data_IF_446740355021
#
_entry.id   IF_446740355021
#
_cell.length_a   1.000
_cell.length_b   1.000
_cell.length_c   1.000
_cell.angle_alpha   90.00
_cell.angle_beta   90.00
_cell.angle_gamma   90.00
#
_symmetry.space_group_name_H-M   'P 1'
#
loop_
_entity.id
_entity.type
_entity.pdbx_description
1 polymer ?
#
# COMPACT_ATOMS: atom_id res chain seq x y z
N UNK A 1 -12.01 -1.70 13.89
CA UNK A 1 -11.16 -3.14 13.71
C UNK A 1 -9.59 -2.65 14.02
N UNK A 2 -9.20 -3.75 14.75
CA UNK A 2 -7.46 -3.39 15.19
C UNK A 2 -6.39 -3.31 14.12
N UNK A 3 -5.40 -3.31 13.91
CA UNK A 3 -4.34 -3.27 12.88
C UNK A 3 -3.23 -4.61 13.02
N UNK A 4 -3.50 -5.66 12.31
CA UNK A 4 -2.95 -6.75 13.09
C UNK A 4 -1.62 -6.98 11.99
N UNK A 5 -0.96 -5.96 11.04
CA UNK A 5 0.21 -6.02 9.98
C UNK A 5 0.69 -4.48 10.10
N UNK A 6 1.58 -4.92 9.55
CA UNK A 6 2.53 -3.59 9.00
C UNK A 6 2.50 -2.80 10.12
N UNK A 7 2.65 -3.16 11.29
CA UNK A 7 2.74 -2.28 12.69
C UNK A 7 3.90 -1.58 12.89
N UNK A 8 4.97 -1.71 12.11
CA UNK A 8 6.50 -1.10 12.13
C UNK A 8 6.45 -0.11 11.13
N UNK A 9 5.62 0.18 10.54
CA UNK A 9 5.86 0.80 8.76
C UNK A 9 6.49 1.98 9.75
N UNK A 10 7.21 2.69 8.75
CA UNK A 10 7.18 4.14 9.10
C UNK A 10 6.03 5.13 8.39
N UNK A 11 5.37 5.62 9.42
CA UNK A 11 3.88 6.47 8.98
C UNK A 11 4.36 8.02 8.83
N UNK A 12 5.22 8.45 8.57
CA UNK A 12 5.90 10.07 8.44
C UNK A 12 6.12 9.51 6.61
N UNK A 13 6.48 8.50 6.31
CA UNK A 13 6.70 7.72 4.63
C UNK A 13 5.43 6.97 4.17
N UNK A 14 5.14 6.06 4.80
CA UNK A 14 3.96 5.44 4.08
C UNK A 14 2.46 5.42 4.51
N UNK A 15 2.09 6.59 5.38
CA UNK A 15 1.14 6.89 5.84
C UNK A 15 0.26 6.66 7.11
N UNK A 16 -0.59 7.44 7.63
CA UNK A 16 -0.81 6.63 9.03
C UNK A 16 -2.92 5.86 8.78
N UNK A 17 -3.13 5.05 9.18
CA UNK A 17 -4.37 4.14 8.88
C UNK A 17 -5.47 5.45 9.41
N UNK A 18 -6.46 5.39 8.48
CA UNK A 18 -7.92 6.37 9.03
C UNK A 18 -8.81 5.68 9.37
N UNK A 19 -9.19 4.26 8.38
CA UNK A 19 -10.40 3.87 8.53
C UNK A 19 -9.89 2.38 8.51
N UNK A 20 -10.15 1.47 8.99
CA UNK A 20 -9.74 -0.24 8.82
C UNK A 20 -11.43 -0.71 9.04
N UNK A 21 -11.48 -1.58 8.00
CA UNK A 21 -12.93 -2.56 8.43
C UNK A 21 -12.27 -3.66 7.62
N UNK A 22 -13.68 -4.70 7.70
CA UNK A 22 -13.19 -6.26 7.10
C UNK A 22 -12.65 -5.79 5.44
N UNK A 23 -11.69 -6.00 4.73
CA UNK A 23 -11.55 -6.28 3.69
C UNK A 23 -11.12 -4.70 2.83
N UNK A 24 -11.35 -3.41 3.54
CA UNK A 24 -10.80 -2.23 3.34
C UNK A 24 -10.09 -1.52 4.52
N UNK A 25 -9.25 -0.42 3.99
CA UNK A 25 -8.55 0.48 4.33
C UNK A 25 -8.66 2.08 3.92
N UNK A 26 -8.44 3.08 4.52
CA UNK A 26 -8.31 4.55 4.54
C UNK A 26 -6.80 4.16 4.95
N UNK A 27 -5.77 5.07 4.55
CA UNK A 27 -4.91 5.63 4.53
C UNK A 27 -4.31 7.74 4.55
N UNK A 28 -4.21 7.85 4.74
CA UNK A 28 -4.16 9.39 4.87
C UNK A 28 -2.23 9.46 5.02
N UNK A 29 -2.01 10.55 4.21
CA UNK A 29 -0.54 10.51 3.63
C UNK A 29 0.14 11.89 3.60
N UNK A 30 0.73 12.44 4.18
CA UNK A 30 1.01 13.78 4.12
C UNK A 30 2.20 13.88 3.16
N UNK A 31 2.61 14.03 2.15
CA UNK A 31 3.59 14.38 1.49
C UNK A 31 4.72 15.64 1.63
N UNK A 32 5.80 14.95 1.65
CA UNK A 32 7.18 15.99 1.82
C UNK A 32 8.45 16.22 1.14
N UNK A 33 9.13 16.90 2.15
CA UNK A 33 10.16 17.54 1.01
C UNK A 33 11.55 16.22 0.95
N UNK A 34 11.26 15.50 1.87
CA UNK A 34 12.17 14.31 1.89
C UNK A 34 11.84 13.25 1.02
N UNK A 35 10.47 13.36 0.49
CA UNK A 35 9.69 12.34 -0.99
C UNK A 35 10.11 13.02 -2.19
N UNK A 36 10.99 14.33 -2.37
CA UNK A 36 10.90 14.94 -3.96
C UNK A 36 12.31 14.20 -4.19
N UNK A 37 11.43 13.91 -5.54
CA UNK A 37 12.66 13.20 -6.38
C UNK A 37 13.74 14.38 -7.58
N UNK A 38 13.31 15.97 -7.36
CA UNK A 38 13.85 16.98 -7.67
C UNK A 38 13.67 18.44 -6.94
N UNK A 39 14.06 19.39 -7.47
CA UNK A 39 14.17 20.45 -6.81
C UNK A 39 12.80 21.23 -7.02
N UNK A 40 12.00 20.80 -7.84
CA UNK A 40 10.54 21.71 -8.16
C UNK A 40 9.73 20.66 -6.73
N UNK A 41 9.90 19.78 -5.90
CA UNK A 41 9.36 19.07 -5.34
C UNK A 41 8.33 17.91 -5.98
N UNK A 42 8.64 17.16 -7.19
CA UNK A 42 7.79 16.57 -7.72
C UNK A 42 7.90 15.28 -6.60
N UNK A 43 7.06 14.52 -5.98
CA UNK A 43 7.12 13.57 -5.70
C UNK A 43 7.56 12.06 -6.39
N UNK A 44 8.75 11.30 -6.00
CA UNK A 44 8.76 10.40 -5.95
C UNK A 44 7.71 9.49 -6.37
N UNK A 45 7.58 8.42 -7.20
CA UNK A 45 6.11 7.44 -7.37
C UNK A 45 6.20 6.30 -6.86
N UNK A 46 7.41 6.21 -6.15
CA UNK A 46 7.56 4.74 -4.91
C UNK A 46 6.97 5.23 -3.84
N UNK A 47 6.60 6.44 -3.33
CA UNK A 47 6.13 6.69 -2.20
C UNK A 47 4.63 6.73 -2.15
N UNK A 48 3.67 6.94 -3.68
CA UNK A 48 2.63 7.22 -3.91
C UNK A 48 2.34 5.68 -3.62
N UNK A 49 2.99 4.94 -4.69
CA UNK A 49 2.71 3.39 -4.89
C UNK A 49 2.76 2.59 -3.06
N UNK A 50 3.98 2.92 -2.82
CA UNK A 50 3.90 2.60 -0.96
C UNK A 50 2.86 2.93 -0.37
N UNK A 51 2.13 4.31 -0.74
CA UNK A 51 0.55 4.36 0.88
C UNK A 51 -0.08 3.58 -0.52
N UNK A 52 -0.03 3.14 -1.08
CA UNK A 52 -1.57 2.40 -1.88
C UNK A 52 -0.97 1.23 -1.28
N UNK A 53 -0.05 0.48 -1.26
CA UNK A 53 0.40 -0.72 -0.62
C UNK A 53 -0.04 -1.23 0.16
N UNK A 54 0.14 0.20 0.90
CA UNK A 54 0.20 0.05 2.78
C UNK A 54 -1.30 -0.51 3.15
N UNK A 55 -2.16 0.83 2.26
CA UNK A 55 -3.44 0.40 2.42
C UNK A 55 -4.01 -1.21 1.76
N UNK A 56 -3.46 -1.51 0.69
CA UNK A 56 -3.99 -2.63 0.46
C UNK A 56 -3.76 -3.94 1.41
N UNK A 57 -2.30 -3.93 1.84
CA UNK A 57 -1.89 -4.78 2.93
C UNK A 57 -3.23 -4.47 4.42
N UNK A 58 -2.92 -3.33 4.69
CA UNK A 58 -4.13 -3.21 5.93
C UNK A 58 -5.84 -3.56 5.23
N UNK A 59 -6.15 -3.18 4.18
CA UNK A 59 -7.52 -4.14 3.90
C UNK A 59 -7.46 -5.26 3.92
N UNK A 60 -6.26 -6.29 3.82
CA UNK A 60 -6.37 -7.46 3.99
C UNK A 60 -6.16 -7.93 5.37
N UNK A 61 -5.13 -7.15 5.80
CA UNK A 61 -5.25 -7.52 7.89
C UNK A 61 -4.83 -8.65 8.58
N UNK A 62 -3.94 -9.30 7.23
CA UNK A 62 -3.72 -10.48 8.43
C UNK A 62 -1.92 -10.29 8.51
N UNK A 63 -1.79 -11.27 9.34
CA UNK A 63 -0.43 -11.03 10.23
C UNK A 63 0.69 -11.30 9.01
N UNK A 64 0.46 -12.39 8.49
CA UNK A 64 1.85 -12.58 7.63
C UNK A 64 1.60 -12.29 5.89
N UNK A 65 0.37 -11.29 5.87
CA UNK A 65 0.42 -10.59 4.18
C UNK A 65 1.48 -10.10 4.06
N UNK A 66 1.79 -10.68 2.56
CA UNK A 66 2.40 -9.99 2.07
C UNK A 66 2.45 -9.84 0.12
N UNK A 67 3.15 -8.53 -0.33
CA UNK A 67 2.80 -8.20 -1.51
C UNK A 67 3.73 -8.71 -2.66
N UNK A 68 2.55 -9.82 -3.43
CA UNK A 68 3.27 -10.40 -4.49
C UNK A 68 3.68 -10.18 -6.10
N UNK A 69 2.30 -9.15 -6.09
CA UNK A 69 2.56 -8.68 -7.25
C UNK A 69 1.57 -7.22 -7.62
N UNK A 70 1.77 -6.36 -8.09
CA UNK A 70 1.34 -5.43 -8.68
C UNK A 70 1.13 -4.59 -10.02
N UNK A 71 0.02 -4.51 -10.71
CA UNK A 71 -0.60 -3.69 -11.70
C UNK A 71 -0.48 -2.18 -11.77
N UNK A 72 0.14 -0.82 -12.03
CA UNK A 72 -0.04 0.08 -11.07
C UNK A 72 0.06 1.43 -12.20
N UNK A 73 -0.87 2.14 -12.50
CA UNK A 73 -0.84 3.56 -13.52
C UNK A 73 -0.84 4.42 -12.43
N UNK A 74 0.01 5.32 -12.96
CA UNK A 74 -0.05 6.65 -12.18
C UNK A 74 -0.02 7.66 -13.54
N UNK A 75 -1.20 8.40 -12.74
CA UNK A 75 -2.61 9.30 -13.69
C UNK A 75 -1.91 10.38 -13.19
N UNK A 76 -1.22 10.87 -12.28
CA UNK A 76 -1.09 12.04 -12.43
C UNK A 76 -0.01 12.36 -11.48
N UNK A 77 0.52 13.86 -11.27
CA UNK A 77 1.90 14.05 -10.68
C UNK A 77 1.19 14.68 -8.86
N UNK A 78 2.45 14.32 -8.25
CA UNK A 78 2.31 15.02 -6.56
C UNK A 78 3.50 15.55 -6.41
N UNK A 79 3.34 16.43 -5.49
CA UNK A 79 3.96 17.54 -5.07
C UNK A 79 4.32 17.56 -3.56
N UNK A 80 5.32 17.47 -3.27
CA UNK A 80 5.69 17.70 -1.63
C UNK A 80 4.95 19.04 -0.94
N UNK A 81 3.80 18.15 -0.15
CA UNK A 81 2.93 19.05 1.01
C UNK A 81 1.95 18.86 0.55
N UNK A 82 1.49 17.98 -0.93
CA UNK A 82 0.21 17.55 -1.01
C UNK A 82 -0.42 16.09 -0.20
N UNK A 83 -1.71 16.39 0.62
CA UNK A 83 -2.07 15.39 1.28
C UNK A 83 -2.91 14.45 0.47
N UNK A 84 -2.39 13.41 0.43
CA UNK A 84 -2.82 12.05 -0.36
C UNK A 84 -3.93 11.28 0.87
N UNK A 85 -4.97 10.19 0.54
CA UNK A 85 -5.59 9.71 0.95
C UNK A 85 -5.57 8.08 0.08
N UNK A 86 -5.51 6.97 0.43
CA UNK A 86 -5.44 6.10 0.02
C UNK A 86 -6.84 5.07 -0.23
N UNK A 87 -7.37 4.61 -0.67
CA UNK A 87 -8.55 3.93 -0.43
C UNK A 87 -7.99 2.09 -1.16
N UNK A 88 -8.06 1.18 -0.01
CA UNK A 88 -8.35 -0.09 -0.62
C UNK A 88 -9.38 -1.11 -0.37
N UNK A 89 -9.22 -1.59 -1.13
CA UNK A 89 -10.94 -3.22 -1.04
C UNK A 89 -10.25 -4.26 -1.40
N UNK A 90 -10.58 -5.29 -0.97
CA UNK A 90 -10.27 -6.71 -1.20
C UNK A 90 -11.20 -7.04 -2.35
N UNK A 91 -11.02 -6.98 -3.69
CA UNK A 91 -12.16 -7.36 -4.40
C UNK A 91 -12.88 -8.90 -4.29
N UNK A 92 -10.99 -10.01 -4.31
CA UNK A 92 -11.78 -11.31 -4.45
C UNK A 92 -10.47 -12.33 -3.76
N UNK A 93 -10.77 -13.21 -2.98
CA UNK A 93 -10.35 -14.28 -1.92
C UNK A 93 -10.32 -15.53 -2.68
N UNK A 94 -9.19 -16.28 -3.14
CA UNK A 94 -9.21 -17.41 -3.32
C UNK A 94 -7.77 -18.32 -2.81
N UNK A 95 -8.06 -19.14 -1.39
CA UNK A 95 -7.26 -19.70 -0.98
C UNK A 95 -6.26 -18.66 -0.07
N UNK A 96 -5.27 -18.78 -0.46
CA UNK A 96 -4.23 -17.34 -0.11
C UNK A 96 -4.34 -16.40 -0.42
N UNK A 97 -4.69 -16.10 -1.76
CA UNK A 97 -4.83 -15.28 -2.67
C UNK A 97 -5.28 -13.89 -2.33
N UNK A 98 -5.31 -12.88 -1.95
CA UNK A 98 -5.72 -11.37 -2.00
C UNK A 98 -6.12 -10.74 -3.42
N UNK A 99 -6.79 -10.10 -4.21
CA UNK A 99 -6.74 -9.86 -4.88
C UNK A 99 -7.63 -8.34 -4.48
N UNK A 100 -6.72 -6.95 -4.43
CA UNK A 100 -6.88 -5.82 -4.05
C UNK A 100 -6.71 -4.68 -5.06
N UNK A 101 -7.57 -3.87 -4.99
CA UNK A 101 -7.68 -2.42 -5.59
C UNK A 101 -7.50 -1.57 -4.90
N UNK A 102 -6.86 -0.64 -5.36
CA UNK A 102 -6.17 0.13 -4.72
C UNK A 102 -6.15 1.64 -5.14
N UNK A 103 -6.53 2.86 -5.52
CA UNK A 103 -6.62 4.45 -5.33
C UNK A 103 -6.32 4.89 -4.22
N UNK A 104 -5.24 5.88 -5.13
CA UNK A 104 -4.60 6.98 -4.14
C UNK A 104 -5.08 8.47 -5.01
N UNK A 105 -5.71 9.18 -3.83
CA UNK A 105 -6.31 10.64 -4.45
C UNK A 105 -5.74 11.68 -3.81
N UNK A 106 -5.75 12.86 -4.36
CA UNK A 106 -5.18 14.41 -3.87
C UNK A 106 -6.27 15.42 -3.97
N UNK A 107 -6.59 15.82 -3.25
CA UNK A 107 -8.14 16.48 -3.13
C UNK A 107 -9.33 15.69 -3.74
N UNK A 108 -9.83 14.41 -3.85
CA UNK A 108 -10.74 13.81 -4.10
C UNK A 108 -9.83 13.43 -5.83
N UNK A 109 -9.08 13.77 -6.50
CA UNK A 109 -8.73 13.39 -7.94
C UNK A 109 -7.67 12.39 -7.82
N UNK A 110 -8.19 11.28 -8.50
CA UNK A 110 -6.97 10.00 -8.43
C UNK A 110 -5.86 10.44 -9.34
N UNK A 111 -4.91 10.16 -8.65
CA UNK A 111 -3.14 9.90 -8.71
C UNK A 111 -2.81 8.80 -9.28
N UNK A 112 -3.26 7.72 -8.50
CA UNK A 112 -2.82 6.52 -8.39
C UNK A 112 -3.89 5.45 -9.07
N UNK A 113 -3.83 4.21 -9.76
CA UNK A 113 -4.68 2.97 -9.70
C UNK A 113 -3.75 1.92 -9.82
N UNK A 114 -4.10 1.18 -8.76
CA UNK A 114 -3.69 -0.21 -8.63
C UNK A 114 -4.50 -1.55 -8.56
N UNK A 115 -3.65 -2.73 -9.17
CA UNK A 115 -4.56 -3.71 -8.79
C UNK A 115 -3.52 -4.66 -8.14
N UNK A 116 -3.59 -5.28 -7.10
CA UNK A 116 -2.24 -5.76 -6.46
C UNK A 116 -2.63 -7.27 -5.90
N UNK A 117 -1.81 -8.15 -6.36
CA UNK A 117 -1.98 -9.98 -5.32
C UNK A 117 -1.13 -9.43 -4.14
N UNK A 118 -2.25 -9.52 -3.43
CA UNK A 118 -1.65 -10.43 -1.74
C UNK A 118 -1.39 -11.44 -1.66
N UNK A 119 -0.70 -12.04 -0.94
CA UNK A 119 -0.45 -13.63 -0.42
C UNK A 119 -0.52 -13.73 1.24
N UNK A 120 -1.34 -14.84 1.34
CA UNK A 120 -1.26 -14.81 2.94
C UNK A 120 -1.02 -15.92 3.38
N UNK A 121 0.68 -16.27 3.52
CA UNK A 121 1.42 -17.82 3.77
C UNK A 121 1.06 -17.76 5.23
N UNK A 122 1.12 -19.62 5.51
CA UNK A 122 0.40 -19.75 7.22
C UNK A 122 1.35 -19.76 8.14
N UNK A 123 2.97 -19.26 7.82
CA UNK A 123 3.82 -18.60 8.32
C UNK A 123 4.20 -17.48 7.92
N UNK A 124 5.29 -16.63 9.06
CA UNK A 124 5.97 -15.46 8.24
C UNK A 124 6.62 -15.68 7.21
N UNK A 125 6.90 -14.93 5.72
CA UNK A 125 7.65 -15.14 4.84
C UNK A 125 9.25 -15.58 5.24
N UNK A 126 9.58 -15.09 6.16
CA UNK A 126 11.39 -15.08 6.77
C UNK A 126 11.58 -16.45 7.51
N UNK A 127 10.16 -17.17 7.77
CA UNK A 127 10.29 -18.61 8.33
C UNK A 127 10.44 -19.72 7.20
N UNK A 128 9.85 -19.70 6.27
CA UNK A 128 10.14 -20.58 5.25
C UNK A 128 12.04 -20.91 4.40
N UNK A 129 11.86 -22.14 4.52
CA UNK A 129 13.37 -23.04 4.15
C UNK A 129 13.82 -21.86 3.42
N UNK A 130 13.11 -21.68 2.08
CA UNK A 130 13.60 -21.02 0.85
C UNK A 130 13.53 -19.56 1.00
N UNK A 131 13.07 -18.77 1.52
CA UNK A 131 12.29 -17.75 1.87
C UNK A 131 13.14 -16.76 1.55
N UNK A 132 14.15 -16.92 1.48
CA UNK A 132 15.43 -16.07 0.70
C UNK A 132 16.36 -15.98 -0.45
N UNK A 133 16.08 -17.16 -0.91
CA UNK A 133 16.12 -17.41 -2.57
C UNK A 133 15.43 -16.42 -3.41
N UNK A 134 15.79 -15.85 -4.40
CA UNK A 134 14.62 -15.49 -5.97
C UNK A 134 13.56 -16.68 -5.98
N UNK A 135 12.37 -16.25 -6.20
CA UNK A 135 10.72 -16.81 -6.68
C UNK A 135 11.14 -16.56 -8.11
N UNK A 136 10.30 -17.66 -8.94
CA UNK A 136 10.39 -18.03 -9.96
C UNK A 136 8.77 -17.75 -10.54
#
# INVERSE_FOLDING_TARGET
MEQRTHEKIAPHLCGRPVELAAGRARVGLLTTSEMAADQRGLVHGGFTFGLADYAAMLAVNEPTVVLASAQVKFLGPVVAGDRLEAEASVERTEGRKRWVKAVVRRDGTPVLEAELLAVVPDTHILDASASREPRR
#
